data_IF_037484116574
#
_entry.id   IF_037484116574
#
_cell.length_a   1.000
_cell.length_b   1.000
_cell.length_c   1.000
_cell.angle_alpha   90.00
_cell.angle_beta   90.00
_cell.angle_gamma   90.00
#
_symmetry.space_group_name_H-M   'P 1'
#
loop_
_entity.id
_entity.type
_entity.pdbx_description
1 polymer ?
#
# COMPACT_ATOMS: atom_id res chain seq x y z
N UNK A 1 66.54 -28.45 72.43
CA UNK A 1 65.78 -27.52 72.58
C UNK A 1 63.96 -27.69 71.92
N UNK A 2 63.18 -27.22 72.11
CA UNK A 2 61.40 -27.95 72.33
C UNK A 2 60.57 -26.61 71.65
N UNK A 3 59.57 -27.42 70.85
CA UNK A 3 58.40 -26.62 70.10
C UNK A 3 58.82 -26.36 68.85
N UNK A 4 58.17 -26.57 67.88
CA UNK A 4 56.30 -27.30 67.58
C UNK A 4 55.57 -25.62 67.34
N UNK A 5 54.97 -25.93 66.62
CA UNK A 5 53.24 -26.02 66.55
C UNK A 5 52.70 -26.35 65.11
N UNK A 6 52.21 -26.96 64.62
CA UNK A 6 50.86 -27.61 65.34
C UNK A 6 49.55 -26.83 63.63
N UNK A 7 48.68 -27.33 63.58
CA UNK A 7 48.13 -28.70 63.71
C UNK A 7 47.39 -28.55 61.90
N UNK A 8 46.76 -29.63 61.37
CA UNK A 8 46.03 -30.82 61.21
C UNK A 8 46.13 -31.55 59.91
N UNK A 9 46.80 -33.12 59.73
CA UNK A 9 45.83 -34.22 60.13
C UNK A 9 43.96 -34.36 59.64
N UNK A 10 43.37 -35.12 59.04
CA UNK A 10 43.89 -36.43 58.35
C UNK A 10 43.00 -37.15 57.97
N UNK A 11 42.99 -37.85 56.54
CA UNK A 11 42.47 -38.92 56.09
C UNK A 11 40.44 -38.70 56.12
N UNK A 12 39.95 -39.29 54.82
CA UNK A 12 40.60 -40.17 53.30
C UNK A 12 40.35 -41.37 53.29
N UNK A 13 39.61 -42.31 52.39
CA UNK A 13 39.72 -43.38 52.49
C UNK A 13 38.25 -43.75 51.86
N UNK A 14 37.90 -44.83 50.52
CA UNK A 14 36.76 -45.31 50.05
C UNK A 14 35.88 -44.87 49.98
N UNK A 15 34.73 -45.77 48.59
CA UNK A 15 35.22 -46.04 47.51
C UNK A 15 33.99 -46.53 46.58
N UNK A 16 34.13 -47.24 45.22
CA UNK A 16 33.32 -47.55 44.09
C UNK A 16 33.26 -46.57 43.22
N UNK A 17 33.47 -46.79 41.81
CA UNK A 17 33.36 -46.09 40.84
C UNK A 17 32.27 -47.23 40.10
N UNK A 18 30.79 -46.73 40.07
CA UNK A 18 30.07 -47.52 39.54
C UNK A 18 29.22 -46.54 38.06
N UNK A 19 28.87 -47.26 36.91
CA UNK A 19 29.16 -46.37 35.57
C UNK A 19 27.27 -45.70 35.49
N UNK A 20 27.64 -44.72 35.84
CA UNK A 20 26.30 -44.00 35.39
C UNK A 20 26.18 -43.50 33.75
N UNK A 21 25.87 -44.07 32.86
CA UNK A 21 25.46 -43.46 31.41
C UNK A 21 24.43 -42.48 32.02
N UNK A 22 24.49 -41.23 31.72
CA UNK A 22 23.84 -40.31 31.90
C UNK A 22 22.98 -39.97 30.74
N UNK A 23 22.37 -40.70 30.45
CA UNK A 23 21.01 -39.90 29.19
C UNK A 23 20.94 -38.27 29.75
N UNK A 24 21.41 -38.02 29.05
CA UNK A 24 20.63 -36.56 29.04
C UNK A 24 19.58 -36.74 28.03
N UNK A 25 18.36 -36.21 28.83
CA UNK A 25 17.36 -36.40 28.13
C UNK A 25 17.63 -35.42 26.89
N UNK A 26 17.08 -35.44 25.25
CA UNK A 26 17.42 -35.23 24.50
C UNK A 26 16.27 -33.56 24.53
N UNK A 27 16.51 -32.53 24.79
CA UNK A 27 15.88 -31.97 25.64
C UNK A 27 14.64 -31.37 24.02
N UNK A 28 13.67 -31.40 24.26
CA UNK A 28 12.62 -31.06 23.36
C UNK A 28 12.90 -29.72 22.55
N UNK A 29 13.81 -29.71 21.86
CA UNK A 29 14.12 -28.37 20.27
C UNK A 29 12.39 -28.10 20.06
N UNK A 30 12.19 -27.40 20.11
CA UNK A 30 10.88 -26.20 19.91
C UNK A 30 11.45 -26.55 18.62
N UNK A 31 10.35 -26.80 17.98
CA UNK A 31 10.97 -26.53 16.30
C UNK A 31 10.89 -25.11 16.08
N UNK A 32 11.46 -24.67 15.18
CA UNK A 32 11.42 -23.40 14.93
C UNK A 32 10.32 -22.78 14.29
N UNK A 33 9.41 -21.79 14.73
CA UNK A 33 8.08 -21.33 13.52
C UNK A 33 8.62 -21.42 12.08
N UNK A 34 7.62 -21.78 11.26
CA UNK A 34 7.97 -21.88 9.85
C UNK A 34 7.74 -20.31 9.41
N UNK A 35 8.32 -19.79 8.18
CA UNK A 35 7.80 -18.60 7.39
C UNK A 35 6.59 -18.18 7.69
N UNK A 36 5.74 -19.03 7.49
CA UNK A 36 4.14 -19.02 7.17
C UNK A 36 3.63 -19.20 8.45
N UNK A 37 4.08 -19.74 9.59
CA UNK A 37 3.83 -19.31 10.81
C UNK A 37 3.97 -18.30 11.48
N UNK A 38 5.41 -17.85 11.59
CA UNK A 38 5.55 -16.28 11.55
C UNK A 38 4.90 -15.68 11.13
N UNK A 39 4.56 -15.28 9.78
CA UNK A 39 3.65 -14.25 8.91
C UNK A 39 1.99 -14.02 9.24
N UNK A 40 1.50 -15.73 9.77
CA UNK A 40 0.19 -15.98 10.48
C UNK A 40 -0.21 -15.22 11.60
N UNK A 41 1.19 -15.96 12.85
CA UNK A 41 1.23 -14.98 13.92
C UNK A 41 1.20 -13.63 14.32
N UNK A 42 2.53 -13.07 13.07
CA UNK A 42 2.87 -11.83 13.80
C UNK A 42 1.64 -10.79 12.85
N UNK A 43 1.32 -10.96 11.29
CA UNK A 43 0.05 -9.98 10.81
C UNK A 43 -1.41 -10.48 11.88
N UNK A 44 -1.66 -11.70 12.57
CA UNK A 44 -3.00 -11.82 13.16
C UNK A 44 -2.81 -11.07 14.52
N UNK A 45 -1.47 -10.66 15.05
CA UNK A 45 -1.49 -9.83 16.16
C UNK A 45 -0.95 -8.44 16.00
N UNK A 46 -0.88 -8.10 15.01
CA UNK A 46 -0.41 -6.86 14.79
C UNK A 46 1.43 -6.60 14.85
N UNK A 47 1.68 -7.27 15.29
CA UNK A 47 3.44 -7.63 15.99
C UNK A 47 4.25 -7.37 14.57
N UNK A 48 3.84 -6.69 13.72
CA UNK A 48 4.58 -6.67 12.10
C UNK A 48 6.17 -6.12 12.65
N UNK A 49 6.63 -5.31 13.57
CA UNK A 49 8.11 -4.99 13.94
C UNK A 49 9.06 -6.43 14.64
N UNK A 50 7.75 -7.48 15.07
CA UNK A 50 8.47 -8.57 16.01
C UNK A 50 8.91 -9.46 14.52
N UNK A 51 7.66 -9.68 13.80
CA UNK A 51 8.25 -11.06 13.01
C UNK A 51 9.00 -10.57 11.88
N UNK A 52 8.92 -9.40 11.45
CA UNK A 52 9.89 -8.69 10.70
C UNK A 52 11.43 -9.38 11.09
N UNK A 53 11.99 -8.46 12.36
CA UNK A 53 12.93 -8.95 13.42
C UNK A 53 12.97 -10.46 13.49
N UNK A 54 12.32 -11.25 13.35
CA UNK A 54 12.38 -13.15 13.79
C UNK A 54 12.77 -13.65 12.40
N UNK A 55 12.37 -12.63 10.65
CA UNK A 55 12.34 -13.36 9.49
C UNK A 55 13.69 -12.72 8.98
N UNK A 56 14.11 -11.63 9.30
CA UNK A 56 15.37 -10.98 9.00
C UNK A 56 16.47 -11.71 9.71
N UNK A 57 16.33 -12.48 10.96
CA UNK A 57 17.15 -13.22 11.71
C UNK A 57 17.11 -14.93 10.97
N UNK A 58 16.11 -15.59 10.80
CA UNK A 58 15.40 -16.38 9.76
C UNK A 58 16.73 -16.34 8.43
N UNK A 59 16.86 -14.92 7.58
CA UNK A 59 17.18 -15.49 6.18
C UNK A 59 18.73 -15.05 6.45
N UNK A 60 19.46 -14.40 7.93
CA UNK A 60 20.52 -14.10 8.08
C UNK A 60 21.19 -15.42 8.11
N UNK A 61 20.73 -16.69 8.81
CA UNK A 61 20.96 -17.77 8.55
C UNK A 61 20.50 -18.84 7.18
N UNK A 62 19.61 -18.56 6.92
CA UNK A 62 19.23 -19.11 5.16
C UNK A 62 19.20 -17.55 4.27
N UNK A 63 20.02 -17.25 3.66
CA UNK A 63 20.20 -16.21 2.67
C UNK A 63 19.15 -16.86 1.13
N UNK A 64 19.35 -18.16 1.19
CA UNK A 64 18.24 -18.74 0.30
C UNK A 64 16.81 -19.18 0.43
N UNK A 65 16.39 -18.70 1.21
CA UNK A 65 15.41 -19.32 1.42
C UNK A 65 13.87 -18.32 1.31
N UNK A 66 13.21 -18.63 0.32
CA UNK A 66 12.31 -17.85 -0.80
C UNK A 66 11.40 -17.39 -0.06
N UNK A 67 10.95 -18.32 0.65
CA UNK A 67 9.54 -18.58 1.66
C UNK A 67 9.50 -16.99 2.89
N UNK A 68 10.96 -17.05 3.32
CA UNK A 68 11.30 -16.12 4.51
C UNK A 68 11.29 -15.37 3.91
N UNK A 69 12.09 -14.87 2.58
CA UNK A 69 12.11 -13.56 2.24
C UNK A 69 10.49 -13.12 1.66
N UNK A 70 10.09 -13.56 0.73
CA UNK A 70 8.59 -13.01 0.71
C UNK A 70 7.79 -12.81 2.37
N UNK A 71 7.77 -14.04 3.20
CA UNK A 71 6.85 -13.51 4.33
C UNK A 71 7.77 -11.99 4.62
N UNK A 72 8.70 -12.20 4.78
CA UNK A 72 9.24 -10.54 5.69
C UNK A 72 9.27 -9.56 4.33
N UNK A 73 9.16 -9.27 3.03
CA UNK A 73 8.60 -8.39 2.31
C UNK A 73 7.04 -8.31 2.08
N UNK A 74 6.65 -9.31 2.95
CA UNK A 74 5.08 -8.69 2.85
C UNK A 74 4.42 -7.85 4.19
N UNK A 75 5.33 -8.83 5.26
CA UNK A 75 5.47 -8.10 6.90
C UNK A 75 5.89 -6.65 6.63
N UNK A 76 6.90 -6.17 5.95
CA UNK A 76 7.62 -5.15 5.58
C UNK A 76 6.31 -3.91 4.58
N UNK A 77 5.58 -4.77 3.69
CA UNK A 77 4.62 -3.61 3.44
C UNK A 77 3.38 -3.56 3.97
N UNK A 78 2.77 -4.36 4.74
CA UNK A 78 1.91 -4.66 6.02
C UNK A 78 2.02 -3.44 6.90
N UNK A 79 3.47 -4.05 7.30
CA UNK A 79 3.86 -2.71 8.61
C UNK A 79 3.86 -1.43 8.44
N UNK A 80 4.20 -1.18 6.88
CA UNK A 80 4.10 0.42 6.30
C UNK A 80 2.98 0.77 6.23
N UNK A 81 1.82 -0.47 6.21
CA UNK A 81 0.19 0.50 6.00
C UNK A 81 -0.41 0.80 7.55
N UNK A 82 0.31 -0.38 7.89
CA UNK A 82 0.05 -0.44 10.00
C UNK A 82 0.42 1.35 10.30
N UNK A 83 1.61 1.56 10.23
CA UNK A 83 2.22 2.43 10.88
C UNK A 83 1.68 3.84 10.27
N UNK A 84 1.17 3.87 8.65
CA UNK A 84 0.79 5.17 8.51
C UNK A 84 -0.58 5.24 8.66
N UNK A 85 -1.55 4.08 8.88
CA UNK A 85 -3.03 4.27 9.45
C UNK A 85 -3.32 4.52 10.60
N UNK A 86 -2.02 4.25 11.46
CA UNK A 86 -2.11 4.28 13.12
C UNK A 86 -1.63 5.49 13.31
N UNK A 87 -0.44 6.70 12.50
CA UNK A 87 -0.32 7.53 12.59
C UNK A 87 -1.39 8.81 11.79
N UNK A 88 -1.98 8.01 11.22
CA UNK A 88 -3.63 8.57 10.51
C UNK A 88 -4.66 8.92 11.57
N UNK A 89 -4.57 7.93 12.38
CA UNK A 89 -5.78 7.69 13.62
C UNK A 89 -5.33 8.74 14.78
N UNK A 90 -3.91 8.73 15.05
CA UNK A 90 -3.07 9.50 15.87
C UNK A 90 -3.78 11.03 15.95
N UNK A 91 -3.54 11.57 14.73
CA UNK A 91 -3.98 12.86 14.74
C UNK A 91 -5.32 12.93 14.17
N UNK A 92 -6.51 12.01 14.27
CA UNK A 92 -7.67 12.16 14.15
C UNK A 92 -8.23 12.43 12.76
N UNK A 93 -7.39 11.68 11.58
CA UNK A 93 -7.43 12.22 9.88
C UNK A 93 -8.87 11.00 9.80
N UNK A 94 -9.73 11.19 9.19
CA UNK A 94 -11.27 10.51 9.15
C UNK A 94 -12.55 11.62 9.90
N UNK A 95 -12.31 12.82 10.30
CA UNK A 95 -12.89 13.51 11.62
C UNK A 95 -13.88 14.65 10.30
N UNK A 96 -14.47 14.98 11.24
CA UNK A 96 -15.12 16.25 10.27
C UNK A 96 -15.85 16.28 8.79
N UNK A 97 -15.52 16.85 8.03
CA UNK A 97 -15.86 17.18 7.25
C UNK A 97 -15.47 15.88 6.12
N UNK A 98 -14.86 15.18 5.89
CA UNK A 98 -14.09 14.15 5.49
C UNK A 98 -14.93 13.01 5.43
N UNK A 99 -15.27 12.94 7.14
CA UNK A 99 -16.45 11.68 7.17
C UNK A 99 -18.28 11.97 7.08
N UNK A 100 -18.50 13.37 6.86
CA UNK A 100 -20.05 13.55 6.50
C UNK A 100 -19.71 13.88 4.59
N UNK A 101 -18.75 14.20 4.32
CA UNK A 101 -18.56 13.57 2.42
C UNK A 101 -18.64 12.10 2.20
N UNK A 102 -18.32 11.37 3.09
CA UNK A 102 -17.37 9.58 3.18
C UNK A 102 -16.32 9.99 1.99
N UNK A 103 -15.42 10.32 2.06
CA UNK A 103 -14.49 10.55 1.03
C UNK A 103 -13.43 8.98 1.00
N UNK A 104 -13.43 8.53 -0.10
CA UNK A 104 -13.13 7.02 0.12
C UNK A 104 -11.68 6.56 0.73
N UNK A 105 -10.95 7.55 0.59
CA UNK A 105 -9.34 7.63 1.12
C UNK A 105 -9.29 7.48 2.63
N UNK A 106 -10.03 8.32 3.15
CA UNK A 106 -10.57 7.94 5.09
C UNK A 106 -11.70 6.84 5.66
N UNK A 107 -12.07 6.40 4.55
CA UNK A 107 -13.14 5.17 5.25
C UNK A 107 -12.39 4.01 5.47
N UNK A 108 -12.60 3.89 6.83
CA UNK A 108 -12.09 2.53 7.57
C UNK A 108 -11.13 3.16 8.75
N UNK A 109 -10.71 4.28 8.43
CA UNK A 109 -10.07 4.47 10.37
C UNK A 109 -10.84 5.19 11.44
N UNK A 110 -10.65 4.21 12.45
CA UNK A 110 -11.57 4.25 13.48
C UNK A 110 -11.39 6.17 14.09
N UNK A 111 -12.30 6.62 15.09
CA UNK A 111 -12.68 8.45 15.81
C UNK A 111 -11.48 8.52 17.22
N UNK A 112 -10.63 8.51 16.53
CA UNK A 112 -10.07 9.15 18.13
C UNK A 112 -10.59 9.83 19.27
N UNK A 113 -10.75 9.35 20.18
CA UNK A 113 -10.90 10.66 21.16
C UNK A 113 -10.61 11.07 21.66
N UNK A 114 -8.64 11.22 21.58
CA UNK A 114 -8.04 12.49 21.76
C UNK A 114 -6.76 12.59 20.89
N UNK A 115 -6.99 12.97 20.09
CA UNK A 115 -6.49 13.17 18.63
C UNK A 115 -4.91 14.08 18.77
N UNK A 116 -3.74 13.83 18.35
CA UNK A 116 -2.70 14.78 19.11
C UNK A 116 -3.02 16.32 17.82
N UNK A 117 -2.26 16.94 17.96
CA UNK A 117 -2.24 18.42 17.10
C UNK A 117 -1.44 17.67 16.06
N UNK A 118 -1.66 17.87 14.78
CA UNK A 118 -0.91 17.96 13.62
C UNK A 118 -0.18 19.23 13.00
N UNK A 119 0.92 19.24 12.05
CA UNK A 119 1.30 20.09 11.76
C UNK A 119 1.62 19.74 9.96
N UNK A 120 1.35 20.77 9.37
CA UNK A 120 2.06 20.30 7.62
C UNK A 120 3.24 19.59 7.69
N UNK A 121 4.67 19.73 7.90
CA UNK A 121 5.22 19.30 8.29
C UNK A 121 5.30 17.65 8.66
N UNK A 122 4.68 17.33 9.60
CA UNK A 122 4.44 16.03 10.41
C UNK A 122 3.63 15.51 9.25
N UNK A 123 2.42 15.95 8.42
CA UNK A 123 1.98 15.39 7.10
C UNK A 123 2.89 15.09 5.82
N UNK A 124 3.80 15.57 5.62
CA UNK A 124 4.92 15.41 4.91
C UNK A 124 5.93 14.41 5.22
N UNK A 125 6.44 14.71 6.78
CA UNK A 125 6.94 13.29 7.23
C UNK A 125 6.11 12.06 7.12
N UNK A 126 5.07 11.83 7.21
CA UNK A 126 4.23 10.74 7.23
C UNK A 126 4.89 10.21 5.65
N UNK A 127 4.18 10.69 4.87
CA UNK A 127 4.13 10.27 2.95
C UNK A 127 5.69 9.87 2.77
N UNK A 128 6.43 10.58 3.04
CA UNK A 128 8.47 10.47 3.37
C UNK A 128 8.78 9.21 3.78
N UNK A 129 7.88 8.86 4.58
CA UNK A 129 8.11 7.60 6.09
C UNK A 129 7.42 6.70 4.99
N UNK A 130 6.45 6.49 4.29
CA UNK A 130 5.70 5.60 4.18
C UNK A 130 6.68 4.72 2.63
N UNK A 131 6.57 5.99 1.52
CA UNK A 131 7.37 6.12 0.61
C UNK A 131 8.91 4.74 0.98
N UNK A 132 9.91 5.39 2.15
CA UNK A 132 10.95 4.69 2.80
C UNK A 132 10.31 3.29 2.63
N UNK A 133 9.45 3.07 3.92
CA UNK A 133 9.17 1.38 4.21
C UNK A 133 8.89 1.23 3.00
N UNK A 134 8.18 1.26 1.69
CA UNK A 134 7.98 0.68 0.48
C UNK A 134 9.01 -0.13 -0.19
N UNK A 135 9.76 1.17 -0.02
CA UNK A 135 10.86 0.79 -1.27
C UNK A 135 11.95 -0.70 -0.15
N UNK A 136 11.81 -0.58 0.88
CA UNK A 136 12.12 -1.54 2.06
C UNK A 136 11.61 -2.98 1.35
N UNK A 137 10.53 -3.17 1.48
CA UNK A 137 9.34 -4.05 1.28
C UNK A 137 9.53 -4.52 -0.23
N UNK A 138 9.66 -3.67 -1.57
CA UNK A 138 10.00 -3.71 -2.48
C UNK A 138 11.21 -4.34 -2.72
N UNK A 139 12.47 -4.34 -2.21
CA UNK A 139 13.45 -4.40 -2.35
C UNK A 139 13.87 -6.03 -1.66
N UNK A 140 13.09 -6.05 -0.76
CA UNK A 140 13.66 -7.73 -0.06
C UNK A 140 12.26 -8.30 -1.40
N UNK A 141 10.90 -8.10 -1.48
CA UNK A 141 10.17 -8.93 -2.50
C UNK A 141 11.11 -9.14 -4.05
N UNK A 142 11.92 -8.48 -4.29
CA UNK A 142 12.62 -8.10 -5.45
C UNK A 142 13.87 -9.53 -5.56
N UNK A 143 14.76 -9.90 -4.47
CA UNK A 143 14.95 -11.00 -4.45
C UNK A 143 14.61 -12.40 -4.32
N UNK A 144 12.90 -12.34 -4.92
CA UNK A 144 11.88 -13.25 -4.54
C UNK A 144 11.66 -13.90 -6.25
N UNK A 145 12.17 -13.15 -7.23
CA UNK A 145 12.03 -12.91 -8.70
C UNK A 145 13.07 -14.55 -8.96
N UNK A 146 12.45 -15.60 -9.58
CA UNK A 146 12.55 -17.06 -10.29
C UNK A 146 13.42 -18.18 -9.01
N UNK A 147 12.34 -17.48 -7.83
CA UNK A 147 12.16 -18.58 -6.83
C UNK A 147 10.81 -19.39 -6.17
N UNK A 148 10.71 -20.56 -6.61
CA UNK A 148 9.19 -21.07 -6.05
C UNK A 148 8.93 -21.02 -4.72
N UNK A 149 7.97 -20.31 -4.70
CA UNK A 149 7.52 -19.77 -3.41
C UNK A 149 6.11 -20.53 -3.38
N UNK A 150 5.42 -21.25 -2.25
CA UNK A 150 4.00 -21.82 -1.98
C UNK A 150 3.59 -21.87 -0.99
N UNK A 151 3.66 -20.54 -0.27
CA UNK A 151 3.24 -19.84 1.09
C UNK A 151 1.54 -20.06 1.72
N UNK A 152 1.43 -20.33 2.31
CA UNK A 152 -0.51 -20.44 3.11
C UNK A 152 -0.50 -19.51 4.05
N UNK A 153 -1.07 -18.17 3.16
CA UNK A 153 -1.81 -17.28 3.57
C UNK A 153 -3.35 -16.60 4.37
N UNK A 154 -3.56 -15.99 5.19
CA UNK A 154 -4.71 -15.82 5.51
C UNK A 154 -5.08 -14.12 5.69
N UNK A 155 -5.11 -13.21 4.57
CA UNK A 155 -5.28 -11.61 4.39
C UNK A 155 -6.21 -11.32 5.79
N UNK A 156 -7.94 -12.40 5.51
CA UNK A 156 -8.82 -12.06 6.58
C UNK A 156 -8.07 -11.69 7.95
N UNK A 157 -7.54 -12.68 8.26
CA UNK A 157 -7.12 -12.74 9.68
C UNK A 157 -6.26 -11.61 10.54
N UNK A 158 -5.88 -10.92 9.21
CA UNK A 158 -4.51 -9.65 9.57
C UNK A 158 -5.37 -8.72 10.36
N UNK A 159 -4.32 -8.28 11.02
CA UNK A 159 -4.76 -7.01 12.29
C UNK A 159 -4.02 -6.00 11.99
N UNK A 160 -4.78 -4.78 12.69
CA UNK A 160 -3.72 -3.62 12.36
C UNK A 160 -4.41 -2.41 13.08
N UNK A 161 -3.37 -2.50 14.85
CA UNK A 161 -3.50 -1.78 16.07
C UNK A 161 -3.22 -0.62 15.27
N UNK A 162 -4.54 0.60 15.16
CA UNK A 162 -4.51 1.46 14.78
C UNK A 162 -4.43 2.47 15.68
N UNK A 163 -5.27 2.32 16.93
CA UNK A 163 -5.51 3.30 18.10
C UNK A 163 -3.84 2.59 19.21
N UNK A 164 -3.15 1.79 18.45
CA UNK A 164 -1.75 1.40 19.57
C UNK A 164 -2.27 0.92 20.63
N UNK A 165 -3.62 0.30 21.18
CA UNK A 165 -3.71 0.25 23.17
C UNK A 165 -3.32 -1.62 23.13
N UNK A 166 -3.15 -2.11 21.37
CA UNK A 166 -2.57 -3.79 21.89
C UNK A 166 -3.72 -4.40 22.19
N UNK A 167 -5.20 -3.94 21.41
CA UNK A 167 -6.00 -4.78 20.87
C UNK A 167 -6.81 -4.54 19.67
N UNK A 168 -7.15 -5.43 18.92
CA UNK A 168 -7.92 -5.61 17.98
C UNK A 168 -9.48 -5.65 17.50
N UNK A 169 -9.86 -4.44 17.05
CA UNK A 169 -11.34 -4.08 17.09
C UNK A 169 -11.54 -4.91 15.80
N UNK A 170 -12.81 -5.02 15.71
CA UNK A 170 -13.31 -5.59 14.27
C UNK A 170 -13.37 -4.78 13.00
N UNK A 171 -13.01 -3.27 13.59
CA UNK A 171 -12.43 -1.98 12.30
C UNK A 171 -11.13 -2.12 12.40
N UNK A 172 -10.41 -2.66 12.77
CA UNK A 172 -8.82 -2.49 13.02
C UNK A 172 -8.60 -4.18 11.83
N UNK A 173 -8.73 -4.31 11.03
CA UNK A 173 -8.36 -5.58 10.38
C UNK A 173 -8.27 -4.96 8.90
N UNK A 174 -7.34 -6.06 8.18
CA UNK A 174 -7.24 -5.96 6.35
C UNK A 174 -8.44 -6.54 6.22
N UNK A 175 -9.36 -6.85 6.42
CA UNK A 175 -10.42 -7.37 6.03
C UNK A 175 -11.00 -6.15 6.05
N UNK A 176 -11.73 -5.36 6.99
CA UNK A 176 -12.17 -4.24 6.70
C UNK A 176 -11.99 -3.47 6.11
N UNK A 177 -10.59 -2.95 5.35
CA UNK A 177 -10.33 -2.06 4.59
C UNK A 177 -10.72 -3.31 3.02
N UNK A 178 -10.40 -4.22 2.97
CA UNK A 178 -10.31 -5.40 1.22
C UNK A 178 -12.07 -4.89 1.10
N UNK A 179 -12.76 -5.09 1.82
CA UNK A 179 -14.47 -5.16 2.05
C UNK A 179 -14.55 -3.88 1.27
N UNK A 180 -14.32 -2.84 1.49
CA UNK A 180 -14.29 -1.00 1.23
C UNK A 180 -13.86 -1.37 -0.07
N UNK A 181 -12.90 -1.61 -0.57
CA UNK A 181 -12.88 -1.69 -2.15
C UNK A 181 -13.05 -2.80 -2.88
N UNK A 182 -13.47 -3.80 -2.51
CA UNK A 182 -13.90 -5.63 -3.61
C UNK A 182 -14.93 -5.79 -2.55
N UNK A 183 -16.26 -4.94 -2.73
CA UNK A 183 -17.84 -5.66 -1.99
C UNK A 183 -18.03 -6.97 -1.85
N UNK A 184 -17.42 -7.77 -3.19
CA UNK A 184 -17.76 -8.99 -3.14
C UNK A 184 -17.06 -10.02 -2.15
N UNK A 185 -16.09 -9.26 -1.49
CA UNK A 185 -15.20 -10.51 -0.90
C UNK A 185 -15.93 -10.52 0.41
N UNK A 186 -16.43 -9.66 1.24
CA UNK A 186 -17.17 -9.36 2.46
C UNK A 186 -18.56 -10.55 2.37
N UNK A 187 -18.67 -11.41 1.24
CA UNK A 187 -19.50 -12.52 1.25
C UNK A 187 -19.10 -13.87 1.62
N UNK A 188 -17.53 -14.05 1.93
CA UNK A 188 -16.71 -14.84 2.74
C UNK A 188 -16.13 -15.06 3.91
N UNK A 189 -16.51 -15.65 4.48
CA UNK A 189 -16.22 -15.99 5.65
C UNK A 189 -14.33 -15.83 6.03
N UNK A 190 -14.02 -14.73 7.19
CA UNK A 190 -12.62 -13.93 7.24
C UNK A 190 -11.85 -15.22 7.63
N UNK A 191 -11.86 -16.40 8.28
CA UNK A 191 -11.14 -17.11 8.62
C UNK A 191 -10.97 -18.09 7.20
N UNK A 192 -11.91 -18.05 6.56
CA UNK A 192 -11.09 -19.13 5.17
C UNK A 192 -11.03 -18.62 3.93
N UNK A 193 -10.61 -17.12 3.75
CA UNK A 193 -9.91 -16.40 3.09
C UNK A 193 -8.51 -16.98 3.13
N UNK A 194 -7.89 -17.98 2.72
CA UNK A 194 -6.85 -18.90 2.73
C UNK A 194 -6.35 -18.06 0.96
N UNK A 195 -4.90 -17.53 0.84
CA UNK A 195 -4.27 -17.57 -0.48
C UNK A 195 -3.16 -18.47 -0.31
N UNK A 196 -2.70 -19.26 -1.36
CA UNK A 196 -1.61 -20.32 -0.68
C UNK A 196 -0.52 -19.20 -2.57
N UNK A 197 0.51 -18.27 -1.85
CA UNK A 197 1.23 -17.45 -2.32
C UNK A 197 2.42 -17.85 -2.91
N UNK A 198 2.31 -17.31 -4.60
CA UNK A 198 3.52 -17.91 -5.51
C UNK A 198 4.45 -16.53 -5.74
N UNK A 199 4.67 -16.96 -6.92
CA UNK A 199 6.26 -15.88 -7.47
C UNK A 199 5.25 -15.01 -7.85
N UNK A 200 4.02 -15.19 -8.71
CA UNK A 200 3.06 -14.08 -9.49
C UNK A 200 2.47 -13.13 -8.63
N UNK A 201 2.83 -13.29 -7.21
CA UNK A 201 2.21 -12.85 -6.07
C UNK A 201 3.02 -12.13 -5.47
N UNK A 202 4.35 -12.63 -5.30
CA UNK A 202 5.27 -11.75 -5.13
C UNK A 202 5.90 -10.68 -6.29
N UNK A 203 5.78 -10.72 -7.49
CA UNK A 203 5.76 -9.61 -8.42
C UNK A 203 5.02 -8.92 -8.47
N UNK A 204 3.68 -9.23 -8.24
CA UNK A 204 2.11 -8.75 -8.30
C UNK A 204 2.27 -6.98 -7.00
N UNK A 205 3.20 -8.03 -5.65
CA UNK A 205 2.76 -7.09 -4.38
C UNK A 205 4.14 -5.65 -4.79
N UNK A 206 5.09 -6.12 -5.48
CA UNK A 206 5.93 -4.95 -6.18
C UNK A 206 5.69 -3.87 -6.89
N UNK A 207 4.64 -4.60 -7.79
CA UNK A 207 3.89 -3.47 -8.70
C UNK A 207 3.03 -2.72 -7.94
N UNK A 208 2.54 -3.03 -6.75
CA UNK A 208 1.47 -2.14 -5.64
C UNK A 208 2.96 -1.75 -5.34
N UNK A 209 3.88 -1.83 -4.27
CA UNK A 209 4.56 -0.92 -3.86
C UNK A 209 5.25 0.39 -4.74
N UNK A 210 5.42 -0.28 -6.01
CA UNK A 210 5.92 1.24 -6.85
C UNK A 210 4.51 2.02 -7.06
N UNK A 211 3.26 1.82 -7.52
CA UNK A 211 2.50 2.64 -7.52
C UNK A 211 2.03 3.52 -6.56
N UNK A 212 2.17 2.87 -5.34
CA UNK A 212 2.13 3.65 -3.90
C UNK A 212 3.56 4.56 -3.60
N UNK A 213 4.31 4.34 -3.81
CA UNK A 213 6.14 5.20 -4.06
C UNK A 213 5.75 6.02 -4.93
N UNK A 214 5.13 6.08 -6.17
CA UNK A 214 4.92 6.81 -6.92
C UNK A 214 4.09 8.06 -6.37
N UNK A 215 3.03 7.30 -5.63
CA UNK A 215 1.78 8.68 -5.27
C UNK A 215 2.58 9.43 -3.79
N UNK A 216 3.39 8.84 -3.23
CA UNK A 216 4.39 8.90 -2.22
C UNK A 216 5.15 10.35 -3.16
N UNK A 217 5.60 9.94 -3.74
CA UNK A 217 6.75 11.32 -4.73
C UNK A 217 5.85 12.59 -4.97
N UNK A 218 4.72 11.90 -6.14
CA UNK A 218 3.75 13.04 -6.41
C UNK A 218 3.98 14.18 -5.46
N UNK A 219 3.10 13.41 -4.30
CA UNK A 219 3.24 14.15 -3.04
C UNK A 219 3.95 14.78 -2.12
N UNK A 220 5.34 14.73 -2.33
CA UNK A 220 6.68 15.16 -2.31
C UNK A 220 7.03 16.36 -3.13
N UNK A 221 6.53 16.31 -4.61
CA UNK A 221 6.65 16.62 -5.19
C UNK A 221 6.70 18.66 -5.21
N UNK A 222 5.46 18.54 -4.75
CA UNK A 222 4.68 19.74 -4.66
C UNK A 222 4.18 20.52 -2.95
N UNK A 223 4.36 21.93 -3.07
CA UNK A 223 4.00 22.34 -1.36
C UNK A 223 2.66 22.20 -1.33
N UNK A 224 1.91 21.49 -0.76
CA UNK A 224 0.33 21.56 -0.53
C UNK A 224 0.10 22.31 1.22
N UNK A 225 1.01 23.36 1.77
CA UNK A 225 0.89 23.63 2.70
C UNK A 225 -0.44 24.54 2.75
N UNK A 226 -0.82 25.42 1.84
CA UNK A 226 -1.69 26.41 1.87
C UNK A 226 -3.02 25.69 1.79
N UNK A 227 -3.18 24.57 0.67
CA UNK A 227 -4.04 23.52 1.23
C UNK A 227 -4.20 23.14 3.09
N UNK A 228 -3.46 22.05 3.16
CA UNK A 228 -3.37 21.77 4.64
C UNK A 228 -3.55 23.00 5.90
N UNK A 229 -2.99 24.45 5.52
CA UNK A 229 -3.11 25.09 6.63
C UNK A 229 -4.73 25.81 6.67
N UNK A 230 -5.62 26.17 5.88
CA UNK A 230 -6.63 26.44 5.48
C UNK A 230 -7.94 25.28 5.06
N UNK A 231 -7.63 24.31 4.67
CA UNK A 231 -8.76 23.38 5.32
C UNK A 231 -8.19 21.90 5.58
N UNK A 232 -7.51 21.47 6.41
CA UNK A 232 -7.08 20.56 7.22
C UNK A 232 -8.08 20.38 8.14
N UNK A 233 -8.47 21.01 8.49
CA UNK A 233 -9.69 21.01 9.75
C UNK A 233 -10.92 19.95 8.53
N UNK A 234 -10.77 19.73 7.87
CA UNK A 234 -11.96 19.03 6.94
C UNK A 234 -11.58 17.82 6.95
N UNK A 235 -10.35 17.17 7.48
CA UNK A 235 -9.68 15.92 7.08
C UNK A 235 -8.77 15.80 8.47
N UNK A 236 -8.27 16.39 9.13
CA UNK A 236 -7.82 16.01 11.05
C UNK A 236 -8.66 17.03 11.98
N UNK A 237 -8.71 16.34 13.27
CA UNK A 237 -9.21 17.21 14.41
C UNK A 237 -8.38 18.27 14.85
N UNK A 238 -7.00 17.99 14.83
CA UNK A 238 -6.35 19.33 15.43
C UNK A 238 -5.47 20.04 14.57
N UNK A 239 -5.44 20.26 13.42
CA UNK A 239 -4.57 21.15 12.61
C UNK A 239 -4.31 21.96 13.16
N UNK A 240 -2.56 22.66 13.06
CA UNK A 240 -2.26 23.63 13.45
C UNK A 240 -1.79 24.49 12.42
N UNK A 241 -3.13 25.22 12.96
CA UNK A 241 -3.02 26.31 11.50
C UNK A 241 -3.19 27.81 12.18
N UNK A 242 -2.24 29.19 10.96
CA UNK A 242 -3.07 30.26 11.22
C UNK A 242 -4.56 30.51 11.70
N UNK A 243 -5.08 29.90 11.17
CA UNK A 243 -6.74 30.16 11.02
C UNK A 243 -7.84 29.26 12.18
N UNK A 244 -7.37 29.68 13.44
CA UNK A 244 -7.98 28.69 14.43
C UNK A 244 -9.45 28.66 15.04
N UNK A 245 -10.18 29.32 14.28
CA UNK A 245 -11.14 29.53 14.00
C UNK A 245 -12.09 28.98 12.84
N UNK A 246 -11.47 27.87 12.04
CA UNK A 246 -11.78 26.97 11.39
C UNK A 246 -12.15 25.44 12.21
N UNK A 247 -12.11 25.31 13.46
CA UNK A 247 -11.84 24.57 13.84
C UNK A 247 -13.18 24.99 15.31
N UNK A 248 -13.78 26.10 15.20
CA UNK A 248 -14.81 26.01 16.42
C UNK A 248 -16.13 24.97 15.48
N UNK A 249 -16.91 25.04 16.69
CA UNK A 249 -18.14 24.06 16.35
C UNK A 249 -18.95 24.69 15.65
N UNK A 250 -19.83 23.81 14.42
CA UNK A 250 -20.84 24.28 13.99
C UNK A 250 -21.94 24.18 14.77
N UNK A 251 -23.04 24.77 15.04
CA UNK A 251 -24.53 24.82 15.43
C UNK A 251 -25.38 24.09 14.69
N UNK A 252 -25.16 23.36 13.60
CA UNK A 252 -25.61 22.67 12.82
C UNK A 252 -24.68 21.66 11.91
N UNK A 253 -24.18 20.78 12.75
CA UNK A 253 -23.36 19.81 12.63
C UNK A 253 -23.68 18.35 11.49
N UNK A 254 -25.31 18.61 11.48
CA UNK A 254 -25.79 17.47 10.55
C UNK A 254 -26.22 17.68 9.27
N UNK A 255 -25.98 19.01 8.91
CA UNK A 255 -26.36 19.54 7.23
C UNK A 255 -25.41 19.49 6.84
N UNK A 256 -24.87 18.88 5.11
CA UNK A 256 -23.72 18.76 4.77
C UNK A 256 -23.78 20.35 3.95
N UNK A 257 -25.08 20.99 3.41
CA UNK A 257 -25.20 22.41 2.68
C UNK A 257 -25.27 23.63 3.42
N UNK A 258 -24.61 23.42 4.96
CA UNK A 258 -24.07 24.64 5.32
C UNK A 258 -23.56 25.69 4.53
N UNK A 259 -23.41 26.98 4.73
CA UNK A 259 -22.60 27.80 4.16
C UNK A 259 -20.91 27.74 4.47
N UNK A 260 -20.75 27.03 5.28
CA UNK A 260 -19.24 27.13 6.17
C UNK A 260 -19.03 25.71 5.07
N UNK A 261 -19.32 24.87 5.02
CA UNK A 261 -19.30 23.66 4.73
C UNK A 261 -19.14 23.42 2.92
N UNK A 262 -19.94 24.39 2.77
CA UNK A 262 -19.96 24.60 0.82
C UNK A 262 -18.44 25.88 0.99
N UNK A 263 -18.37 26.88 1.74
CA UNK A 263 -17.29 27.41 1.56
C UNK A 263 -15.68 27.04 1.64
N UNK A 264 -15.66 25.73 2.77
CA UNK A 264 -14.28 25.05 3.09
C UNK A 264 -14.42 24.10 1.58
N UNK A 265 -15.16 23.51 1.51
CA UNK A 265 -15.39 23.04 -0.38
C UNK A 265 -14.43 23.62 -1.02
N UNK A 266 -15.32 24.58 -1.18
CA UNK A 266 -14.71 25.69 -2.49
C UNK A 266 -13.43 26.04 -2.17
N UNK A 267 -12.80 26.05 -0.63
CA UNK A 267 -11.97 26.84 -0.37
C UNK A 267 -10.77 25.55 -0.75
N UNK A 268 -10.95 24.17 -0.66
CA UNK A 268 -10.19 22.83 -0.86
C UNK A 268 -9.64 22.62 -2.26
N UNK A 269 -10.96 22.79 -3.03
CA UNK A 269 -11.14 22.74 -4.64
C UNK A 269 -10.41 24.17 -5.36
N UNK A 270 -9.96 25.23 -4.59
CA UNK A 270 -9.52 26.45 -4.94
C UNK A 270 -8.14 26.21 -4.61
N UNK A 271 -7.50 25.38 -3.51
CA UNK A 271 -6.07 24.99 -3.09
C UNK A 271 -5.21 23.87 -3.40
N UNK A 272 -6.26 23.62 -4.28
CA UNK A 272 -5.69 22.05 -5.06
C UNK A 272 -4.57 22.67 -6.46
N UNK A 273 -3.55 23.93 -5.70
CA UNK A 273 -3.18 24.75 -6.99
C UNK A 273 -1.56 24.82 -5.92
N UNK A 274 -1.12 23.57 -6.20
CA UNK A 274 0.32 23.71 -5.79
C UNK A 274 1.52 24.31 -6.40
N UNK A 275 2.24 24.85 -6.04
CA UNK A 275 3.63 25.35 -6.72
C UNK A 275 4.67 24.11 -6.55
N UNK A 276 5.64 24.36 -7.21
CA UNK A 276 6.37 22.76 -7.62
C UNK A 276 7.69 22.94 -6.69
N UNK A 277 8.39 22.07 -5.75
CA UNK A 277 9.13 22.63 -5.39
C UNK A 277 10.61 21.50 -5.52
N UNK A 278 9.88 20.30 -5.85
CA UNK A 278 10.55 19.09 -6.71
C UNK A 278 10.16 18.44 -7.68
N UNK A 279 10.96 19.04 -8.91
CA UNK A 279 10.86 18.26 -9.94
C UNK A 279 11.45 16.81 -10.34
N UNK A 280 12.45 16.58 -9.51
CA UNK A 280 12.85 14.76 -9.36
C UNK A 280 11.64 13.71 -9.17
N UNK A 281 11.09 14.19 -8.02
CA UNK A 281 10.17 13.70 -7.85
C UNK A 281 9.07 13.30 -8.81
N UNK A 282 8.58 14.29 -9.83
CA UNK A 282 8.01 13.87 -10.85
C UNK A 282 8.44 12.91 -11.56
N UNK A 283 9.55 12.93 -12.18
CA UNK A 283 10.69 11.81 -12.46
C UNK A 283 10.90 10.52 -12.30
N UNK A 284 11.21 10.41 -10.58
CA UNK A 284 10.87 9.20 -9.99
C UNK A 284 9.25 8.76 -9.75
N UNK A 285 8.47 9.47 -9.61
CA UNK A 285 6.88 8.88 -9.79
C UNK A 285 6.40 8.19 -11.19
N UNK A 286 7.11 8.85 -12.39
CA UNK A 286 7.22 8.41 -13.66
C UNK A 286 8.01 7.14 -13.63
N UNK A 287 9.24 6.61 -13.10
CA UNK A 287 9.61 5.67 -13.27
C UNK A 287 9.05 4.60 -12.46
N UNK A 288 8.71 5.34 -11.29
CA UNK A 288 7.83 4.37 -10.42
C UNK A 288 6.56 3.37 -11.40
N UNK A 289 5.84 4.51 -11.96
CA UNK A 289 4.68 3.94 -12.83
C UNK A 289 4.85 3.23 -14.13
N UNK A 290 5.74 3.08 -14.85
CA UNK A 290 6.58 2.60 -15.67
C UNK A 290 6.99 0.74 -15.17
N UNK A 291 8.30 1.19 -14.04
CA UNK A 291 8.20 -0.05 -13.64
C UNK A 291 7.11 -0.97 -13.00
N UNK A 292 6.13 -0.67 -12.47
CA UNK A 292 5.20 -0.70 -12.05
C UNK A 292 4.26 -2.00 -12.88
N UNK A 293 3.67 -0.85 -14.34
CA UNK A 293 3.57 -1.46 -16.05
C UNK A 293 4.62 -2.82 -16.10
N UNK A 294 5.43 -3.07 -16.01
CA UNK A 294 6.76 -3.95 -16.14
C UNK A 294 6.37 -5.45 -14.77
N UNK A 295 6.27 -4.79 -13.59
CA UNK A 295 6.19 -5.84 -12.97
C UNK A 295 4.20 -6.64 -13.40
N UNK A 296 3.18 -5.57 -13.47
CA UNK A 296 2.29 -6.12 -14.24
C UNK A 296 2.14 -7.36 -15.12
N UNK A 297 3.10 -6.87 -15.81
CA UNK A 297 3.37 -7.85 -17.08
C UNK A 297 4.23 -9.10 -16.89
N UNK A 298 4.54 -9.23 -15.92
CA UNK A 298 5.44 -10.38 -15.22
C UNK A 298 4.51 -11.08 -14.51
N UNK A 299 3.95 -10.70 -13.61
CA UNK A 299 2.83 -11.61 -12.73
C UNK A 299 1.91 -12.27 -13.78
N UNK A 300 0.94 -11.32 -14.54
CA UNK A 300 0.29 -11.66 -15.16
C UNK A 300 0.84 -13.19 -15.93
N UNK A 301 1.88 -12.69 -16.41
CA UNK A 301 2.61 -13.66 -17.01
C UNK A 301 2.96 -15.12 -16.30
N UNK A 302 3.34 -14.97 -15.07
CA UNK A 302 3.13 -15.93 -14.08
C UNK A 302 2.04 -16.71 -13.71
N UNK A 303 0.72 -15.84 -13.30
CA UNK A 303 -0.77 -16.43 -13.61
C UNK A 303 -0.95 -16.83 -14.85
N UNK A 304 -0.55 -16.48 -16.00
CA UNK A 304 -0.99 -17.20 -17.20
C UNK A 304 -0.50 -18.76 -17.45
N UNK A 305 0.50 -19.15 -16.70
CA UNK A 305 1.28 -19.95 -16.75
C UNK A 305 0.85 -21.33 -15.65
N UNK A 306 0.21 -21.01 -14.73
CA UNK A 306 -0.18 -21.75 -13.70
C UNK A 306 -1.24 -23.01 -14.43
N UNK A 307 -0.92 -23.75 -13.55
CA UNK A 307 -2.05 -25.10 -14.05
C UNK A 307 -2.75 -25.80 -12.50
N UNK A 308 -2.30 -25.45 -11.37
CA UNK A 308 -3.34 -25.71 -10.38
C UNK A 308 -4.22 -24.51 -9.79
N UNK A 309 -4.95 -24.95 -8.71
CA UNK A 309 -6.32 -24.05 -8.43
C UNK A 309 -6.12 -23.85 -7.00
N UNK A 310 -5.39 -23.26 -6.34
CA UNK A 310 -5.19 -24.19 -5.29
C UNK A 310 -5.06 -22.73 -4.17
N UNK A 311 -6.59 -21.97 -4.44
CA UNK A 311 -6.66 -20.32 -3.64
C UNK A 311 -5.66 -19.08 -3.74
N UNK A 312 -5.75 -19.06 -5.15
CA UNK A 312 -5.32 -17.69 -5.71
C UNK A 312 -5.02 -16.89 -5.03
N UNK A 313 -4.32 -15.66 -5.37
CA UNK A 313 -5.18 -14.30 -5.14
C UNK A 313 -5.28 -13.45 -6.13
N UNK A 314 -4.91 -13.41 -7.37
CA UNK A 314 -5.22 -12.97 -8.85
C UNK A 314 -4.91 -14.33 -9.92
N UNK A 315 -6.27 -15.14 -9.78
CA UNK A 315 -6.49 -15.86 -10.76
C UNK A 315 -6.60 -15.77 -11.79
N UNK A 316 -6.07 -16.89 -13.29
CA UNK A 316 -6.26 -17.02 -14.39
C UNK A 316 -7.67 -17.32 -15.08
N UNK A 317 -7.77 -17.65 -16.56
CA UNK A 317 -9.18 -17.28 -16.80
C UNK A 317 -9.48 -19.60 -16.49
N UNK A 318 -8.60 -20.08 -16.37
CA UNK A 318 -8.90 -21.47 -15.73
C UNK A 318 -9.32 -21.94 -14.38
N UNK A 319 -8.79 -21.23 -13.64
CA UNK A 319 -9.15 -21.53 -12.17
C UNK A 319 -10.29 -20.68 -11.35
N UNK A 320 -10.60 -21.17 -10.78
CA UNK A 320 -12.22 -21.90 -10.06
C UNK A 320 -12.36 -21.26 -8.05
N UNK A 321 -11.37 -21.87 -7.91
CA UNK A 321 -10.84 -21.39 -6.38
C UNK A 321 -10.18 -21.04 -6.25
N UNK A 322 -11.05 -19.39 -6.78
CA UNK A 322 -10.83 -18.31 -6.56
C UNK A 322 -10.85 -17.35 -4.71
N UNK A 323 -9.93 -17.15 -4.45
CA UNK A 323 -9.72 -16.31 -3.28
C UNK A 323 -10.65 -15.05 -2.87
N UNK A 324 -10.89 -14.39 -3.64
CA UNK A 324 -11.81 -13.20 -3.31
C UNK A 324 -13.59 -13.61 -4.13
N UNK A 325 -13.70 -15.00 -4.53
CA UNK A 325 -14.71 -15.21 -5.23
C UNK A 325 -14.96 -14.46 -6.62
N UNK A 326 -14.03 -14.28 -6.96
CA UNK A 326 -14.13 -13.18 -8.63
C UNK A 326 -13.59 -14.37 -9.12
N UNK A 327 -14.19 -14.69 -10.69
CA UNK A 327 -13.87 -15.27 -11.88
C UNK A 327 -13.61 -14.51 -12.57
N UNK A 328 -11.93 -14.52 -13.58
CA UNK A 328 -11.68 -13.91 -14.46
C UNK A 328 -12.19 -14.51 -15.76
N UNK A 329 -11.95 -14.11 -16.82
CA UNK A 329 -12.55 -14.19 -18.37
C UNK A 329 -10.82 -13.61 -18.91
N UNK A 330 -10.70 -14.55 -20.07
CA UNK A 330 -9.82 -14.37 -20.90
C UNK A 330 -9.74 -12.80 -21.99
N UNK A 331 -11.51 -12.46 -21.83
CA UNK A 331 -11.25 -10.66 -21.97
C UNK A 331 -10.75 -9.75 -20.84
N UNK A 332 -11.08 -9.97 -19.87
CA UNK A 332 -10.57 -9.03 -18.98
C UNK A 332 -9.08 -9.52 -19.37
N UNK A 333 -8.07 -10.70 -18.82
CA UNK A 333 -6.72 -10.59 -19.16
C UNK A 333 -6.68 -9.62 -20.12
N UNK A 334 -6.75 -10.14 -21.55
CA UNK A 334 -6.64 -9.38 -22.59
C UNK A 334 -7.15 -7.93 -22.89
N UNK A 335 -8.54 -7.59 -21.99
CA UNK A 335 -8.66 -6.31 -22.00
C UNK A 335 -7.52 -5.41 -21.01
N UNK A 336 -7.40 -6.03 -19.88
CA UNK A 336 -6.33 -5.34 -19.24
C UNK A 336 -4.50 -5.36 -19.35
N UNK A 337 -4.40 -6.28 -20.55
CA UNK A 337 -2.72 -5.78 -20.91
C UNK A 337 -3.39 -4.35 -22.16
N UNK A 338 -3.95 -4.36 -22.67
CA UNK A 338 -4.32 -3.06 -23.49
C UNK A 338 -4.66 -1.71 -22.59
N UNK A 339 -4.98 -2.25 -21.29
CA UNK A 339 -5.03 -0.67 -20.14
C UNK A 339 -3.39 -0.39 -20.32
N UNK A 340 -2.26 -1.53 -19.99
CA UNK A 340 -1.17 -1.53 -19.75
C UNK A 340 -0.47 -0.66 -20.56
N UNK A 341 -0.47 -1.26 -21.71
CA UNK A 341 -0.24 -0.72 -23.30
C UNK A 341 -0.26 0.64 -23.58
N UNK A 342 -2.00 1.11 -23.51
CA UNK A 342 -2.45 2.50 -23.63
C UNK A 342 -1.56 3.57 -22.59
N UNK A 343 -1.59 3.05 -21.02
CA UNK A 343 -1.08 4.00 -20.25
C UNK A 343 0.11 4.09 -20.23
N UNK A 344 1.38 3.04 -20.77
CA UNK A 344 2.52 3.25 -21.24
C UNK A 344 3.29 3.99 -22.54
N UNK A 345 2.39 3.91 -23.07
CA UNK A 345 2.16 4.58 -24.52
C UNK A 345 1.67 6.18 -24.20
N UNK A 346 1.20 6.86 -23.09
CA UNK A 346 0.91 7.83 -22.35
C UNK A 346 1.78 8.33 -21.83
N UNK A 347 2.44 7.42 -21.03
CA UNK A 347 3.75 7.73 -19.95
C UNK A 347 4.93 8.26 -21.11
N UNK A 348 5.23 7.53 -22.40
CA UNK A 348 6.32 7.46 -23.37
C UNK A 348 6.25 8.44 -24.39
N UNK A 349 4.68 9.28 -23.93
CA UNK A 349 4.43 10.36 -24.72
C UNK A 349 4.40 9.75 -26.42
N UNK A 350 4.41 8.40 -26.31
CA UNK A 350 3.88 7.96 -27.79
C UNK A 350 2.47 8.54 -28.23
N UNK A 351 1.75 8.06 -26.91
CA UNK A 351 0.42 8.95 -27.40
C UNK A 351 0.16 10.09 -26.38
N UNK A 352 -0.89 10.72 -26.57
CA UNK A 352 -1.75 11.86 -26.11
C UNK A 352 -2.63 11.70 -25.50
N UNK A 353 -3.41 12.47 -24.63
CA UNK A 353 -4.58 12.02 -24.01
C UNK A 353 -5.55 13.18 -24.85
N UNK A 354 -6.82 12.89 -24.91
CA UNK A 354 -7.22 13.60 -25.73
C UNK A 354 -7.81 15.12 -25.47
N UNK A 355 -7.51 16.39 -26.22
CA UNK A 355 -8.13 17.41 -25.47
C UNK A 355 -9.29 18.04 -25.43
N UNK A 356 -10.14 18.21 -24.45
CA UNK A 356 -11.08 18.07 -24.19
C UNK A 356 -11.97 19.61 -24.38
N UNK A 357 -10.81 20.78 -25.21
CA UNK A 357 -11.34 22.02 -25.08
C UNK A 357 -11.26 22.54 -26.33
N UNK A 358 -12.89 23.24 -26.65
CA UNK A 358 -11.93 24.30 -27.97
C UNK A 358 -12.55 23.56 -29.21
N UNK A 359 -12.24 23.18 -30.46
CA UNK A 359 -12.58 22.19 -31.73
C UNK A 359 -12.41 21.14 -31.45
N UNK A 360 -13.47 20.40 -31.13
CA UNK A 360 -13.11 18.64 -30.67
C UNK A 360 -12.71 17.55 -31.74
N UNK A 361 -13.09 18.90 -33.08
CA UNK A 361 -13.08 17.77 -34.46
C UNK A 361 -11.04 17.43 -34.31
N UNK A 362 -10.60 18.70 -33.57
CA UNK A 362 -8.89 18.18 -33.63
C UNK A 362 -8.40 17.98 -32.49
N UNK A 363 -9.40 16.95 -31.74
CA UNK A 363 -9.55 16.02 -30.37
C UNK A 363 -9.95 14.65 -30.72
N UNK A 364 -9.96 14.63 -31.86
CA UNK A 364 -11.15 12.64 -31.87
C UNK A 364 -10.07 12.18 -33.22
N UNK A 365 -10.66 10.66 -33.42
CA UNK A 365 -9.99 10.00 -34.12
C UNK A 365 -8.33 9.60 -33.68
N UNK A 366 -7.35 8.89 -34.81
CA UNK A 366 -6.28 8.28 -33.80
C UNK A 366 -5.19 9.41 -33.84
N UNK A 367 -5.20 10.52 -34.83
CA UNK A 367 -4.40 11.78 -34.54
C UNK A 367 -4.78 13.16 -34.41
N UNK A 368 -4.31 13.93 -33.38
CA UNK A 368 -4.80 15.26 -32.93
C UNK A 368 -4.24 16.03 -32.26
N UNK A 369 -4.50 17.04 -31.58
CA UNK A 369 -4.09 17.53 -30.13
C UNK A 369 -4.61 16.52 -28.93
N UNK A 370 -3.85 16.53 -28.16
CA UNK A 370 -3.66 16.04 -26.75
C UNK A 370 -2.56 16.37 -26.17
N UNK A 371 -2.69 16.49 -24.33
CA UNK A 371 -1.78 16.49 -23.49
C UNK A 371 -0.99 15.20 -23.83
N UNK A 372 0.35 15.82 -23.67
CA UNK A 372 1.54 14.80 -23.83
C UNK A 372 1.97 14.39 -22.26
N UNK A 373 1.20 13.50 -21.41
CA UNK A 373 1.74 12.96 -20.15
C UNK A 373 2.94 12.46 -19.55
N UNK A 374 4.12 12.00 -20.60
CA UNK A 374 5.58 12.54 -20.34
C UNK A 374 6.00 13.44 -20.10
N UNK A 375 5.62 14.60 -20.64
CA UNK A 375 6.32 16.32 -20.37
C UNK A 375 5.68 16.82 -19.12
N UNK A 376 4.37 16.27 -18.73
CA UNK A 376 3.82 16.35 -17.20
C UNK A 376 4.48 16.05 -16.52
N UNK A 377 4.87 14.64 -16.32
CA UNK A 377 6.08 14.09 -15.35
C UNK A 377 7.69 14.47 -15.45
N UNK A 378 8.32 14.72 -16.44
CA UNK A 378 9.90 15.24 -16.91
C UNK A 378 9.38 16.51 -17.32
N UNK A 379 8.51 17.15 -17.54
CA UNK A 379 9.27 19.13 -17.39
C UNK A 379 8.01 19.63 -16.74
N UNK A 380 7.78 19.21 -15.75
CA UNK A 380 6.30 19.25 -14.46
C UNK A 380 6.75 20.95 -14.21
N UNK A 381 5.52 21.80 -14.03
CA UNK A 381 5.28 22.73 -13.26
C UNK A 381 4.13 23.05 -12.27
N UNK A 382 3.82 24.12 -12.01
CA UNK A 382 2.49 25.03 -10.83
C UNK A 382 1.56 23.55 -11.37
N UNK A 383 0.56 22.84 -10.41
CA UNK A 383 -0.35 21.81 -10.47
C UNK A 383 -1.27 23.09 -10.47
N UNK A 384 -2.54 23.62 -10.86
CA UNK A 384 -3.54 24.50 -10.34
C UNK A 384 -4.89 23.31 -11.24
N UNK A 385 -5.65 22.64 -10.23
CA UNK A 385 -6.29 22.05 -10.61
C UNK A 385 -7.48 22.24 -11.32
N UNK A 386 -7.94 23.77 -11.01
CA UNK A 386 -9.13 24.72 -11.80
C UNK A 386 -8.69 24.81 -13.06
N UNK A 387 -7.47 25.30 -12.88
CA UNK A 387 -6.64 26.07 -14.54
C UNK A 387 -7.04 24.28 -15.28
N UNK A 388 -6.59 23.08 -14.93
CA UNK A 388 -6.43 22.07 -15.15
C UNK A 388 -7.59 21.58 -16.28
N UNK A 389 -8.40 21.77 -15.08
CA UNK A 389 -10.02 21.54 -15.45
C UNK A 389 -10.74 22.28 -16.31
N UNK A 390 -10.69 23.28 -16.67
CA UNK A 390 -10.54 24.27 -17.90
C UNK A 390 -9.55 24.06 -18.68
N UNK A 391 -9.12 23.61 -18.55
CA UNK A 391 -7.83 23.37 -20.09
C UNK A 391 -6.77 24.46 -20.25
N UNK A 392 -6.76 24.90 -19.49
CA UNK A 392 -5.71 26.01 -19.50
C UNK A 392 -3.93 25.87 -18.60
N UNK A 393 -4.46 25.29 -17.57
CA UNK A 393 -3.09 25.01 -16.97
C UNK A 393 -2.53 22.98 -17.72
N UNK A 394 -3.15 22.68 -18.47
CA UNK A 394 -2.81 21.91 -19.35
C UNK A 394 -1.84 22.14 -20.62
N UNK A 395 -1.90 23.82 -20.80
CA UNK A 395 -1.87 24.42 -21.87
C UNK A 395 0.40 24.28 -22.48
N UNK A 396 0.70 24.23 -21.71
CA UNK A 396 2.41 23.97 -21.85
C UNK A 396 2.38 22.53 -22.22
N UNK A 397 1.67 21.58 -22.35
CA UNK A 397 1.47 20.23 -22.61
C UNK A 397 0.80 19.72 -23.66
N UNK A 398 -0.05 20.65 -24.06
CA UNK A 398 -0.78 20.27 -25.22
C UNK A 398 0.16 20.22 -26.85
N UNK A 399 0.32 19.04 -27.33
CA UNK A 399 0.84 19.18 -28.94
C UNK A 399 -0.28 18.25 -29.80
N UNK A 400 0.18 18.20 -30.83
CA UNK A 400 -0.26 17.36 -31.91
C UNK A 400 0.67 15.98 -32.52
N UNK A 401 -0.26 14.74 -32.02
CA UNK A 401 0.52 13.73 -32.11
C UNK A 401 -0.64 12.72 -32.12
N UNK A 402 -0.45 11.09 -31.98
CA UNK A 402 -1.49 10.13 -31.67
C UNK A 402 -2.16 10.73 -30.46
N UNK A 403 -3.36 10.11 -30.34
CA UNK A 403 -4.27 10.52 -29.47
C UNK A 403 -4.34 8.81 -28.62
N UNK A 404 -4.28 9.09 -27.58
CA UNK A 404 -5.44 8.07 -26.80
C UNK A 404 -6.71 7.72 -27.08
N UNK A 405 -7.14 6.51 -27.39
CA UNK A 405 -8.73 6.35 -27.88
C UNK A 405 -9.99 6.43 -27.46
N UNK A 406 -10.95 7.23 -27.38
CA UNK A 406 -12.50 6.48 -26.83
C UNK A 406 -12.72 5.36 -26.72
N UNK A 407 -12.75 4.24 -27.90
CA UNK A 407 -12.66 3.08 -27.76
C UNK A 407 -11.97 2.10 -26.73
N UNK A 408 -10.89 2.22 -26.33
CA UNK A 408 -9.72 2.11 -25.73
C UNK A 408 -10.79 2.14 -24.05
N UNK A 409 -10.93 2.85 -24.02
CA UNK A 409 -11.35 3.30 -22.67
C UNK A 409 -12.65 3.04 -22.48
N UNK A 410 -13.69 2.74 -23.33
CA UNK A 410 -14.82 2.71 -23.27
C UNK A 410 -14.99 1.06 -23.19
N UNK A 411 -14.09 0.33 -23.96
CA UNK A 411 -13.97 -1.29 -24.32
C UNK A 411 -14.11 -1.92 -22.70
N UNK A 412 -12.54 -1.04 -22.25
CA UNK A 412 -12.15 -1.40 -20.76
C UNK A 412 -13.06 -1.30 -19.82
N UNK A 413 -14.35 0.15 -19.69
CA UNK A 413 -15.30 0.43 -18.92
C UNK A 413 -16.35 -0.95 -19.19
N UNK A 414 -17.02 -1.03 -20.07
CA UNK A 414 -17.55 -2.22 -20.46
C UNK A 414 -17.11 -3.55 -19.86
N UNK A 415 -15.90 -4.08 -20.12
CA UNK A 415 -15.01 -5.26 -19.60
C UNK A 415 -15.56 -5.46 -18.26
N UNK A 416 -14.82 -4.44 -17.50
CA UNK A 416 -14.87 -4.58 -16.19
C UNK A 416 -16.80 -3.95 -15.41
N UNK A 417 -17.58 -4.00 -16.35
CA UNK A 417 -18.35 -4.02 -15.61
C UNK A 417 -18.96 -2.60 -15.24
N UNK A 418 -18.08 -1.55 -15.04
CA UNK A 418 -18.39 -0.25 -14.59
C UNK A 418 -17.09 -0.17 -13.61
N UNK A 419 -16.52 -1.60 -13.16
CA UNK A 419 -15.61 -1.20 -11.86
C UNK A 419 -14.71 -1.48 -11.86
N UNK A 420 -14.03 -0.81 -13.07
CA UNK A 420 -13.02 -0.81 -13.42
C UNK A 420 -11.36 -0.64 -12.39
N UNK A 421 -12.01 0.95 -11.90
CA UNK A 421 -11.18 0.85 -10.58
C UNK A 421 -11.24 0.06 -9.67
N UNK A 422 -11.62 -0.65 -9.34
CA UNK A 422 -12.08 -1.47 -8.23
C UNK A 422 -10.86 -3.01 -8.62
N UNK A 423 -10.65 -3.11 -10.18
CA UNK A 423 -10.01 -4.40 -10.48
C UNK A 423 -9.09 -3.44 -10.92
N UNK A 424 -8.58 -2.64 -11.15
CA UNK A 424 -7.51 -2.17 -11.48
C UNK A 424 -6.34 -2.08 -10.18
N UNK A 425 -7.39 -1.77 -8.90
CA UNK A 425 -6.19 -1.47 -7.52
C UNK A 425 -6.11 -2.77 -7.14
N UNK A 426 -6.64 -4.06 -8.17
CA UNK A 426 -6.53 -5.29 -7.86
C UNK A 426 -5.49 -6.09 -8.78
N UNK A 427 -5.65 -5.65 -9.89
CA UNK A 427 -4.65 -5.92 -11.23
C UNK A 427 -3.06 -5.22 -11.38
N UNK A 428 -3.04 -4.34 -10.65
CA UNK A 428 -1.98 -3.40 -10.64
C UNK A 428 -2.37 -2.03 -11.91
#
# INVERSE_FOLDING_TARGET
MSFIHVRLRYLGGFLICLGGVFFLPDGLAMAADTPAQILEKSSRAGEFKQGIAQLETELAARPAEAEARFALGLLQFLGAIDEFAATQYKFGAGGGTARSLELPFFRGIPNNPDPAPVKYADTQALFAQLGKSLAIAEKTLAGVEQSQVKLPFRPGLVAFDLNRDGKIGDEESFWSLLRAVVPPVGQIPKDKFLIQVDEGDAVWLRGYCHLLMAFCDVSAAYDTRELFERTGHMIYAKPVTPYPWSQEPEGDANNIFTFHRIADLIAMIHLINFELVDADKMRSAHAHLLEMIRLSRISWKLIDAESDDDAEWVPNDRQKSVAIGLRISRDQITGWHHVLEEIEALLNGKKLIPFWRGDLSKSKGERGRGVNLAKVFQQPGRFDMVLWITGTGAAPYIEEGQLSTDESWNRLQAVFGGRFFGFAAWFN
#
